data_IF_185542203193
#
_entry.id   IF_185542203193
#
_cell.length_a   1.000
_cell.length_b   1.000
_cell.length_c   1.000
_cell.angle_alpha   90.00
_cell.angle_beta   90.00
_cell.angle_gamma   90.00
#
_symmetry.space_group_name_H-M   'P 1'
#
loop_
_entity.id
_entity.type
_entity.pdbx_description
1 polymer ?
#
# COMPACT_ATOMS: atom_id res chain seq x y z
N UNK A 1 -23.87 3.92 5.46
CA UNK A 1 -23.64 3.69 4.06
C UNK A 1 -22.26 2.98 4.46
N UNK A 2 -21.57 1.65 4.22
CA UNK A 2 -20.88 1.06 4.44
C UNK A 2 -19.77 1.71 4.21
N UNK A 3 -18.48 1.75 4.42
CA UNK A 3 -17.44 2.35 3.40
C UNK A 3 -16.91 0.96 2.74
N UNK A 4 -16.48 1.39 1.51
CA UNK A 4 -16.34 0.58 0.37
C UNK A 4 -14.64 0.99 -0.03
N UNK A 5 -14.00 -0.03 0.01
CA UNK A 5 -12.62 1.14 -1.16
C UNK A 5 -12.92 0.66 -2.47
N UNK A 6 -12.17 2.31 -2.95
CA UNK A 6 -12.76 2.61 -4.27
C UNK A 6 -11.22 2.51 -4.94
N UNK A 7 -10.98 2.92 -5.85
CA UNK A 7 -9.85 3.13 -6.64
C UNK A 7 -9.45 4.65 -6.65
N UNK A 8 -8.42 5.36 -6.70
CA UNK A 8 -8.41 6.89 -6.91
C UNK A 8 -8.38 7.63 -8.25
N UNK A 9 -8.81 8.27 -8.71
CA UNK A 9 -8.83 8.28 -9.69
C UNK A 9 -7.45 9.00 -10.57
N UNK A 10 -6.70 9.69 -10.25
CA UNK A 10 -5.65 10.27 -10.09
C UNK A 10 -4.25 9.11 -10.35
N UNK A 11 -4.10 7.92 -9.65
CA UNK A 11 -3.83 6.61 -10.31
C UNK A 11 -3.75 6.35 -11.67
N UNK A 12 -2.87 6.11 -12.00
CA UNK A 12 -2.62 5.65 -13.97
C UNK A 12 -2.90 3.90 -14.10
N UNK A 13 -2.66 3.31 -13.13
CA UNK A 13 -2.63 1.98 -12.97
C UNK A 13 -4.37 1.45 -12.93
N UNK A 14 -4.42 1.00 -13.54
CA UNK A 14 -6.08 0.03 -13.26
C UNK A 14 -6.10 -0.82 -12.59
N UNK A 15 -4.78 -1.88 -12.46
CA UNK A 15 -4.61 -2.87 -11.81
C UNK A 15 -4.15 -2.25 -10.21
N UNK A 16 -4.07 -1.07 -10.03
CA UNK A 16 -3.41 -0.47 -8.08
C UNK A 16 -5.02 -0.08 -7.50
N UNK A 17 -5.31 -1.30 -6.44
CA UNK A 17 -6.65 -0.96 -6.14
C UNK A 17 -6.81 -0.48 -4.17
N UNK A 18 -6.33 0.31 -4.28
CA UNK A 18 -6.19 0.98 -2.13
C UNK A 18 -6.73 2.42 -2.47
N UNK A 19 -7.82 2.84 -1.45
CA UNK A 19 -7.16 3.61 -0.78
C UNK A 19 -8.13 3.53 0.93
N UNK A 20 -6.97 3.94 1.94
CA UNK A 20 -7.36 3.92 3.50
C UNK A 20 -7.95 5.00 3.78
N UNK A 21 -8.68 4.91 4.79
CA UNK A 21 -9.43 5.61 5.77
C UNK A 21 -7.89 6.91 6.24
N UNK A 22 -7.08 6.69 6.29
CA UNK A 22 -6.05 7.24 7.15
C UNK A 22 -5.38 8.47 5.70
N UNK A 23 -5.29 7.47 5.19
CA UNK A 23 -4.23 7.95 4.06
C UNK A 23 -5.06 8.13 2.29
N UNK A 24 -5.47 9.34 1.63
CA UNK A 24 -5.49 9.21 0.31
C UNK A 24 -4.91 9.63 -0.52
N UNK A 25 -3.18 9.26 -0.24
CA UNK A 25 -1.98 9.40 -0.50
C UNK A 25 -1.39 8.50 -1.79
N UNK A 26 -1.93 7.21 -1.06
CA UNK A 26 -1.87 6.08 -1.61
C UNK A 26 -2.13 4.58 -2.45
N UNK A 27 -2.01 3.94 -3.72
CA UNK A 27 -2.35 2.63 -4.28
C UNK A 27 -1.41 2.09 -4.17
N UNK A 28 -2.06 0.62 -4.32
CA UNK A 28 -1.13 -0.45 -4.78
C UNK A 28 -1.56 -1.40 -5.58
N UNK A 29 -0.70 -2.03 -6.59
CA UNK A 29 -1.06 -3.02 -7.21
C UNK A 29 -0.33 -4.37 -7.41
N UNK A 30 -0.49 -5.35 -7.95
CA UNK A 30 1.08 -6.08 -8.22
C UNK A 30 1.55 -6.18 -9.71
N UNK A 31 2.55 -6.60 -9.42
CA UNK A 31 3.27 -6.26 -10.89
C UNK A 31 3.10 -7.41 -12.01
N UNK A 32 3.13 -7.10 -13.42
CA UNK A 32 2.94 -8.29 -14.25
C UNK A 32 3.38 -9.04 -14.27
N UNK A 33 5.28 -9.00 -14.08
CA UNK A 33 6.51 -9.99 -13.79
C UNK A 33 6.50 -9.74 -12.84
N UNK A 34 7.38 -10.25 -11.63
CA UNK A 34 8.77 -9.71 -10.87
C UNK A 34 9.62 -8.93 -10.79
N UNK A 35 10.30 -8.22 -10.38
CA UNK A 35 11.15 -7.66 -10.63
C UNK A 35 12.90 -7.78 -9.79
N UNK A 36 13.61 -8.11 -10.59
CA UNK A 36 14.99 -8.60 -9.45
C UNK A 36 15.17 -7.07 -8.46
N UNK A 37 15.30 -7.69 -7.54
CA UNK A 37 16.03 -6.28 -6.83
C UNK A 37 16.92 -6.99 -5.40
N UNK A 38 18.04 -6.72 -5.39
CA UNK A 38 19.13 -7.04 -4.03
C UNK A 38 18.99 -8.64 -3.44
N UNK A 39 18.82 -9.49 -4.18
CA UNK A 39 19.36 -10.79 -4.09
C UNK A 39 17.71 -11.47 -4.16
N UNK A 40 16.31 -10.82 -3.88
CA UNK A 40 15.20 -10.75 -3.93
C UNK A 40 14.63 -10.56 -5.17
N UNK A 41 12.68 -10.26 -5.66
CA UNK A 41 11.99 -9.84 -6.11
C UNK A 41 10.93 -9.33 -5.60
N UNK A 42 11.06 -7.90 -6.24
CA UNK A 42 9.85 -6.76 -6.07
C UNK A 42 8.45 -7.46 -7.08
N UNK A 43 7.40 -7.75 -5.99
CA UNK A 43 6.00 -8.17 -6.79
C UNK A 43 5.04 -6.76 -6.78
N UNK A 44 5.22 -6.02 -6.31
CA UNK A 44 4.13 -4.97 -5.89
C UNK A 44 4.89 -3.30 -6.44
N UNK A 45 3.68 -2.43 -6.56
CA UNK A 45 4.18 -1.38 -7.00
C UNK A 45 3.04 -0.57 -6.09
N UNK A 46 3.67 0.30 -5.41
CA UNK A 46 3.11 1.53 -4.60
C UNK A 46 3.47 2.84 -5.30
N UNK A 47 2.26 3.36 -5.50
CA UNK A 47 2.05 4.89 -5.98
C UNK A 47 1.84 5.56 -4.69
N UNK A 48 2.22 6.90 -5.55
CA UNK A 48 1.90 7.85 -4.27
C UNK A 48 1.03 9.29 -4.49
N UNK A 49 0.89 9.58 -3.99
CA UNK A 49 -0.03 10.80 -4.86
C UNK A 49 0.67 12.25 -4.15
N UNK A 50 1.54 12.80 -4.95
CA UNK A 50 2.31 13.55 -4.13
C UNK A 50 2.05 15.14 -4.82
N UNK A 51 1.07 16.28 -4.56
CA UNK A 51 0.67 17.11 -4.95
C UNK A 51 1.76 17.99 -5.73
N UNK A 52 1.25 17.50 -6.87
CA UNK A 52 1.96 18.42 -8.67
C UNK A 52 2.88 17.43 -9.08
N UNK A 53 3.00 16.45 -8.73
CA UNK A 53 3.60 15.42 -9.33
C UNK A 53 2.64 14.49 -10.17
N UNK A 54 2.49 14.45 -11.78
CA UNK A 54 1.44 14.17 -12.43
C UNK A 54 2.32 12.75 -12.86
N UNK A 55 3.22 12.47 -12.48
CA UNK A 55 3.86 11.13 -12.79
C UNK A 55 3.59 9.68 -11.39
N UNK A 56 3.79 10.63 -10.51
CA UNK A 56 3.96 9.84 -9.21
C UNK A 56 4.68 8.96 -8.82
N UNK A 57 5.35 9.56 -7.53
CA UNK A 57 6.83 7.81 -7.17
C UNK A 57 6.23 6.73 -7.20
N UNK A 58 6.61 5.80 -7.92
CA UNK A 58 6.19 4.04 -8.05
C UNK A 58 7.36 4.04 -7.16
N UNK A 59 6.94 2.99 -6.20
CA UNK A 59 7.85 2.19 -5.47
C UNK A 59 7.55 0.80 -5.45
N UNK A 60 8.67 0.22 -5.88
CA UNK A 60 8.81 -1.73 -5.98
C UNK A 60 8.84 -1.97 -4.51
N UNK A 61 8.30 -2.88 -4.43
CA UNK A 61 8.37 -3.61 -2.72
C UNK A 61 8.03 -5.42 -3.32
N UNK A 62 8.84 -5.77 -2.02
CA UNK A 62 8.86 -7.57 -2.30
C UNK A 62 7.58 -7.51 -0.92
N UNK A 63 7.21 -8.79 -0.58
CA UNK A 63 6.21 -9.43 -0.02
C UNK A 63 6.63 -8.65 1.45
N UNK A 64 7.81 -8.54 1.79
CA UNK A 64 7.82 -8.33 3.63
C UNK A 64 7.40 -6.88 3.39
N UNK A 65 8.20 -5.81 2.44
CA UNK A 65 7.86 -4.68 3.03
C UNK A 65 6.71 -4.29 2.95
N UNK A 66 5.69 -4.79 1.70
CA UNK A 66 4.36 -4.55 1.52
C UNK A 66 3.52 -5.23 2.98
N UNK A 67 4.01 -5.97 3.73
CA UNK A 67 3.36 -6.56 4.72
C UNK A 67 3.81 -5.42 6.11
N UNK A 68 4.56 -5.06 6.28
CA UNK A 68 5.19 -3.53 6.98
C UNK A 68 4.56 -2.11 6.76
N UNK A 69 4.39 -2.30 5.91
CA UNK A 69 3.73 -1.03 5.21
C UNK A 69 2.33 -0.89 5.66
N UNK A 70 1.67 -2.90 5.69
CA UNK A 70 0.36 -2.64 5.95
C UNK A 70 -0.09 -2.64 7.20
N UNK A 71 0.58 -3.15 8.11
CA UNK A 71 0.77 -2.75 9.32
C UNK A 71 0.74 -1.27 10.06
N UNK A 72 1.54 -0.88 9.17
CA UNK A 72 1.64 1.10 9.45
C UNK A 72 0.74 1.33 9.80
N UNK A 73 -0.30 1.05 7.90
CA UNK A 73 -1.09 2.07 7.30
C UNK A 73 -2.39 1.46 8.64
N UNK A 74 -2.81 0.27 8.71
CA UNK A 74 -3.44 -0.65 9.81
C UNK A 74 -3.81 0.16 11.25
N UNK A 75 -2.52 -0.05 11.57
CA UNK A 75 -2.20 1.10 13.15
C UNK A 75 -2.99 2.49 12.87
N UNK A 76 -2.38 3.41 11.32
CA UNK A 76 -3.06 5.03 11.53
C UNK A 76 -4.60 5.11 11.10
N UNK A 77 -4.99 3.94 11.01
CA UNK A 77 -6.73 3.24 10.53
C UNK A 77 -7.42 3.19 11.44
N UNK A 78 -6.46 3.16 13.08
CA UNK A 78 -6.88 2.65 14.12
C UNK A 78 -7.05 1.03 14.31
N UNK A 79 -6.67 0.10 13.52
CA UNK A 79 -6.68 -1.22 13.56
C UNK A 79 -5.49 -1.69 14.61
N UNK A 80 -5.88 -3.04 15.25
CA UNK A 80 -5.07 -4.02 15.46
C UNK A 80 -4.60 -5.39 14.76
N UNK A 81 -3.93 -4.75 13.49
CA UNK A 81 -3.80 -6.06 12.54
C UNK A 81 -2.62 -6.46 12.21
N UNK A 82 -1.06 -6.25 13.12
CA UNK A 82 0.05 -6.84 13.64
C UNK A 82 0.03 -7.59 14.51
N UNK A 83 0.69 -8.56 14.75
CA UNK A 83 0.93 -9.56 15.40
C UNK A 83 1.73 -8.44 17.29
N UNK A 84 2.70 -7.46 16.53
CA UNK A 84 2.98 -6.37 17.16
C UNK A 84 2.11 -5.89 18.30
N UNK A 85 1.14 -5.54 17.60
CA UNK A 85 -0.27 -4.79 18.56
C UNK A 85 -1.12 -5.72 19.23
N UNK A 86 -0.77 -6.62 19.45
CA UNK A 86 -1.36 -7.85 19.86
C UNK A 86 -0.56 -7.67 21.93
N UNK A 87 0.72 -7.21 21.90
CA UNK A 87 1.13 -7.52 22.72
C UNK A 87 0.55 -6.21 23.82
N UNK A 88 -0.64 -6.76 24.61
CA UNK A 88 -1.03 -6.01 25.44
C UNK A 88 -2.40 -6.11 25.91
N UNK A 89 -3.42 -7.73 25.34
CA UNK A 89 -4.30 -7.99 25.70
C UNK A 89 -4.01 -9.02 26.92
N UNK A 90 -4.19 -9.04 27.90
CA UNK A 90 -4.24 -10.14 29.12
C UNK A 90 -5.51 -9.83 29.64
#
# INVERSE_FOLDING_TARGET
>A
MEWKQERPTWCRFNDCLFKRRCQDALCCGELPEPDPHDDDFNYYRICVNVDGDKKGCDYLVNNTDLEYLRWILDALDGKNTSWISRIGDE
#
